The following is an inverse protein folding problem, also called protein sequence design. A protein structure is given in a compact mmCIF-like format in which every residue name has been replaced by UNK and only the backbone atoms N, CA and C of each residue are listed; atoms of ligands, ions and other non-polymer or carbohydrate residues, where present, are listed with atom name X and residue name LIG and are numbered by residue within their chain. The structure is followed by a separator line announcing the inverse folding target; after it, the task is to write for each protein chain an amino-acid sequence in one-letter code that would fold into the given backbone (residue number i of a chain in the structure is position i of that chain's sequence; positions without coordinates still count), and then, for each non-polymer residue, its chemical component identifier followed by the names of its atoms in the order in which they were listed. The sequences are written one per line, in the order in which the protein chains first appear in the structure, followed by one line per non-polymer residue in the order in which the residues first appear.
data_IF_283471693379
#
_entry.id   IF_283471693379
#
_cell.length_a   1.000
_cell.length_b   1.000
_cell.length_c   1.000
_cell.angle_alpha   90.00
_cell.angle_beta   90.00
_cell.angle_gamma   90.00
#
_symmetry.space_group_name_H-M   'P 1'
#
loop_
_entity.id
_entity.type
_entity.pdbx_description
1 polymer ?
#
# COMPACT_ATOMS: atom_id res chain seq x y z
N UNK A 1 18.93 -6.18 9.59
CA UNK A 1 19.06 -4.76 10.05
C UNK A 1 18.78 -3.81 8.90
N UNK A 2 17.66 -2.73 9.56
CA UNK A 2 17.91 -1.46 9.14
C UNK A 2 17.12 -1.59 7.30
N UNK A 3 15.61 -1.18 7.65
CA UNK A 3 15.00 -0.33 6.26
C UNK A 3 13.37 0.04 6.43
N UNK A 4 12.37 -0.85 6.89
CA UNK A 4 11.41 -0.83 7.01
C UNK A 4 11.05 -1.19 8.30
N UNK A 5 11.59 -0.92 9.29
CA UNK A 5 10.51 -0.59 11.07
C UNK A 5 9.84 0.61 11.41
N UNK A 6 10.71 1.46 10.57
CA UNK A 6 9.75 2.90 10.60
C UNK A 6 8.14 2.76 9.95
N UNK A 7 7.58 1.51 9.16
CA UNK A 7 6.27 2.05 8.85
C UNK A 7 5.36 0.92 9.14
N UNK A 8 5.69 0.05 10.47
CA UNK A 8 4.90 -0.74 10.76
C UNK A 8 4.28 -0.39 12.27
N UNK A 9 3.17 0.43 13.20
CA UNK A 9 3.15 0.25 14.03
C UNK A 9 3.21 -0.94 15.22
N UNK A 10 4.15 -1.09 15.83
CA UNK A 10 4.34 -1.91 17.05
C UNK A 10 3.00 -2.45 17.74
N UNK A 11 2.63 -3.34 17.90
CA UNK A 11 1.45 -3.50 18.88
C UNK A 11 1.76 -2.84 20.38
N UNK A 12 1.18 -1.97 20.55
CA UNK A 12 0.98 -0.77 21.99
C UNK A 12 -0.10 0.01 21.98
N UNK A 13 -1.39 -0.47 23.13
CA UNK A 13 -2.23 0.17 23.41
C UNK A 13 -3.17 0.51 22.63
N UNK A 14 -4.84 0.23 23.43
CA UNK A 14 -6.09 0.19 23.34
C UNK A 14 -6.42 1.22 22.11
N UNK A 15 -5.74 2.38 22.06
CA UNK A 15 -5.95 4.28 21.33
C UNK A 15 -4.96 3.61 20.48
N UNK A 16 -3.87 3.09 20.42
CA UNK A 16 -3.14 2.71 18.97
C UNK A 16 -4.01 1.54 18.05
N UNK A 17 -4.42 1.11 19.01
CA UNK A 17 -5.15 0.06 17.88
C UNK A 17 -6.22 0.34 17.32
N UNK A 18 -6.96 1.30 17.73
CA UNK A 18 -8.02 2.00 17.00
C UNK A 18 -7.43 2.57 16.00
N UNK A 19 -6.53 3.32 15.99
CA UNK A 19 -5.79 4.28 15.12
C UNK A 19 -5.35 3.28 14.32
N UNK A 20 -4.74 2.45 14.35
CA UNK A 20 -4.35 1.17 13.43
C UNK A 20 -5.50 0.72 12.54
N UNK A 21 -6.66 0.73 12.87
CA UNK A 21 -7.65 -0.18 12.37
C UNK A 21 -8.62 1.02 11.57
N UNK A 22 -8.42 2.43 11.78
CA UNK A 22 -9.08 3.24 11.23
C UNK A 22 -7.90 3.72 10.09
N UNK A 23 -6.43 3.83 10.15
CA UNK A 23 -5.35 3.66 8.96
C UNK A 23 -5.64 2.65 8.01
N UNK A 24 -6.25 1.11 8.78
CA UNK A 24 -5.95 0.18 7.73
C UNK A 24 -7.61 0.12 6.64
N UNK A 25 -9.09 1.16 7.31
CA UNK A 25 -9.75 0.83 7.16
C UNK A 25 -9.78 2.16 5.51
N UNK A 26 -9.06 3.14 5.68
CA UNK A 26 -8.66 4.38 4.92
C UNK A 26 -8.03 3.55 3.84
N UNK A 27 -6.99 2.47 4.25
CA UNK A 27 -6.32 2.38 2.92
C UNK A 27 -6.81 1.06 2.05
N UNK A 28 -7.90 -0.11 2.88
CA UNK A 28 -8.59 -0.47 2.22
C UNK A 28 -10.39 0.25 1.61
N UNK A 29 -10.33 1.25 2.12
CA UNK A 29 -11.52 2.21 1.44
C UNK A 29 -11.02 3.09 -0.30
N UNK A 30 -9.57 3.52 -0.17
CA UNK A 30 -8.16 3.86 -1.02
C UNK A 30 -8.65 2.47 -2.39
N UNK A 31 -8.01 1.58 -2.08
CA UNK A 31 -7.74 0.22 -2.60
C UNK A 31 -9.10 0.09 -3.48
N UNK A 32 -10.07 0.13 -2.86
CA UNK A 32 -11.10 -0.16 -3.30
C UNK A 32 -11.76 0.92 -4.48
N UNK A 33 -11.61 2.16 -4.89
CA UNK A 33 -10.89 2.82 -5.57
C UNK A 33 -10.41 2.65 -6.55
N UNK A 34 -9.22 2.04 -6.43
CA UNK A 34 -8.33 1.76 -7.67
C UNK A 34 -8.93 1.11 -8.79
N UNK A 35 -8.36 0.82 -9.71
CA UNK A 35 -8.47 0.18 -10.56
C UNK A 35 -7.93 -1.67 -10.32
N UNK A 36 -8.88 -2.80 -10.72
CA UNK A 36 -8.40 -3.93 -9.90
C UNK A 36 -6.67 -4.49 -10.24
N UNK A 37 -6.32 -3.85 -11.50
CA UNK A 37 -5.10 -4.49 -12.17
C UNK A 37 -4.19 -3.32 -10.91
N UNK A 38 -4.10 -2.31 -10.31
CA UNK A 38 -3.53 -1.55 -10.02
C UNK A 38 -3.50 -2.21 -8.34
N UNK A 39 -5.06 -2.11 -8.16
CA UNK A 39 -5.20 -3.01 -6.08
C UNK A 39 -4.43 -4.13 -6.44
N UNK A 40 -4.26 -4.90 -7.00
CA UNK A 40 -3.87 -6.40 -7.58
C UNK A 40 -1.88 -6.01 -7.15
N UNK A 41 -1.68 -5.32 -8.43
CA UNK A 41 -0.33 -4.98 -8.12
C UNK A 41 0.29 -4.67 -6.74
N UNK A 42 -0.52 -3.62 -6.09
CA UNK A 42 -0.36 -2.91 -4.84
C UNK A 42 -0.54 -3.78 -3.69
N UNK A 43 -1.49 -4.56 -3.78
CA UNK A 43 -1.11 -5.70 -2.71
C UNK A 43 -0.34 -6.79 -2.98
N UNK A 44 -0.21 -7.56 -3.85
CA UNK A 44 0.99 -8.09 -4.49
C UNK A 44 2.97 -7.67 -3.69
N UNK A 45 2.88 -6.61 -4.10
CA UNK A 45 3.83 -5.52 -3.71
C UNK A 45 3.73 -5.73 -1.66
N UNK A 46 3.03 -5.23 -1.53
CA UNK A 46 3.00 -4.69 0.19
C UNK A 46 2.54 -5.17 1.04
N UNK A 47 1.36 -6.52 0.58
CA UNK A 47 0.49 -7.81 1.92
C UNK A 47 1.29 -8.64 1.74
N UNK A 48 2.01 -9.16 0.23
CA UNK A 48 2.35 -10.51 -0.31
C UNK A 48 3.90 -10.41 -0.54
N UNK A 49 4.51 -9.25 0.10
CA UNK A 49 6.17 -8.95 -0.27
C UNK A 49 6.87 -9.37 -1.38
N UNK A 50 5.85 -9.65 -2.69
CA UNK A 50 6.57 -10.00 -3.78
C UNK A 50 7.65 -8.70 -4.50
N UNK A 51 8.39 -9.22 -5.35
CA UNK A 51 9.14 -8.73 -5.88
C UNK A 51 8.66 -8.26 -7.20
N UNK A 52 9.39 -6.84 -7.44
CA UNK A 52 8.40 -6.44 -9.07
C UNK A 52 8.42 -7.44 -10.26
N UNK A 53 9.41 -7.97 -10.23
CA UNK A 53 9.89 -8.99 -11.21
C UNK A 53 9.09 -10.07 -11.13
N UNK A 54 8.50 -10.68 -9.81
CA UNK A 54 7.56 -11.58 -9.75
C UNK A 54 6.31 -10.98 -10.10
N UNK A 55 6.13 -10.26 -9.71
CA UNK A 55 4.26 -9.30 -9.97
C UNK A 55 4.54 -9.40 -11.40
N UNK A 56 5.20 -9.05 -11.93
CA UNK A 56 5.11 -8.55 -13.39
C UNK A 56 4.99 -10.07 -14.13
N UNK A 57 5.96 -11.35 -13.93
CA UNK A 57 5.99 -12.14 -14.84
C UNK A 57 4.71 -13.02 -14.33
N UNK A 58 3.86 -12.66 -12.51
CA UNK A 58 2.57 -13.49 -12.62
C UNK A 58 1.55 -12.63 -12.96
N UNK A 59 1.66 -11.32 -14.04
CA UNK A 59 0.55 -10.50 -14.54
C UNK A 59 0.69 -10.80 -15.63
N UNK A 60 1.84 -11.36 -16.46
CA UNK A 60 2.08 -11.89 -18.11
C UNK A 60 2.42 -9.77 -18.67
N UNK A 61 3.21 -9.29 -17.64
CA UNK A 61 3.79 -7.88 -18.42
C UNK A 61 5.06 -7.58 -18.29
N UNK A 62 5.36 -6.34 -18.36
CA UNK A 62 6.71 -5.84 -18.25
C UNK A 62 6.90 -5.76 -17.18
N UNK A 63 7.98 -5.01 -16.24
CA UNK A 63 8.30 -4.42 -14.66
C UNK A 63 8.43 -2.78 -15.11
N UNK A 64 8.12 -2.40 -15.92
CA UNK A 64 8.36 -1.11 -16.04
C UNK A 64 6.69 -0.81 -15.78
N UNK A 65 5.40 -1.41 -16.38
CA UNK A 65 4.13 -1.64 -16.41
C UNK A 65 4.06 -1.64 -14.27
N UNK A 66 4.34 -2.43 -14.14
CA UNK A 66 4.32 -2.93 -12.76
C UNK A 66 4.88 -1.46 -11.90
N UNK A 67 6.54 -0.66 -12.14
CA UNK A 67 6.55 0.53 -11.48
C UNK A 67 5.92 1.12 -11.58
N UNK A 68 5.62 1.57 -13.02
CA UNK A 68 4.55 2.79 -13.15
C UNK A 68 3.26 2.39 -12.59
N UNK A 69 2.88 1.55 -11.84
CA UNK A 69 1.64 1.67 -11.49
C UNK A 69 1.87 1.46 -10.06
N UNK A 70 2.71 1.11 -9.50
CA UNK A 70 2.98 1.52 -7.97
C UNK A 70 3.18 2.58 -7.42
N UNK A 71 4.25 3.63 -8.45
CA UNK A 71 4.57 5.11 -8.40
C UNK A 71 3.03 5.77 -8.32
N UNK A 72 2.08 5.26 -9.33
CA UNK A 72 1.07 6.20 -9.48
C UNK A 72 -0.12 6.17 -8.18
N UNK A 73 0.09 5.03 -7.83
CA UNK A 73 -1.21 4.36 -6.67
C UNK A 73 -0.21 4.65 -5.33
N UNK A 74 0.69 4.69 -5.06
CA UNK A 74 1.60 5.64 -4.02
C UNK A 74 1.39 7.06 -4.01
N UNK A 75 1.43 7.37 -4.87
CA UNK A 75 1.22 9.37 -5.00
C UNK A 75 -0.64 9.10 -4.90
N UNK A 76 -1.37 8.72 -5.43
CA UNK A 76 -2.93 8.43 -4.95
C UNK A 76 -3.10 8.68 -3.82
N UNK A 77 -2.35 7.08 -2.69
CA UNK A 77 -2.82 6.77 -1.48
C UNK A 77 -2.25 7.98 -0.89
N UNK A 78 -1.29 9.21 -0.82
CA UNK A 78 -0.32 9.93 0.11
C UNK A 78 -1.71 10.89 -0.04
N UNK A 79 -1.59 11.44 -1.42
CA UNK A 79 -2.69 12.05 -1.43
C UNK A 79 -4.31 11.95 -0.67
N UNK A 80 -4.69 10.87 -0.85
CA UNK A 80 -5.92 10.37 -0.30
C UNK A 80 -5.80 10.67 1.42
N UNK A 81 -4.71 10.16 1.93
CA UNK A 81 -4.48 10.14 3.52
C UNK A 81 -4.45 11.87 3.89
N UNK A 82 -4.20 12.57 2.99
CA UNK A 82 -3.55 14.04 3.14
C UNK A 82 -5.23 14.53 3.37
N UNK A 83 -5.87 14.22 2.77
CA UNK A 83 -7.25 14.78 2.41
C UNK A 83 -8.15 13.98 3.71
N UNK A 84 -7.93 12.76 3.90
CA UNK A 84 -8.57 12.69 5.23
C UNK A 84 -7.84 12.99 7.00
N UNK A 85 -6.51 14.19 6.79
CA UNK A 85 -6.25 14.65 7.74
C UNK A 85 -5.11 13.52 8.26
N UNK A 86 -4.89 12.48 7.80
CA UNK A 86 -3.72 11.85 8.24
C UNK A 86 -2.55 11.65 7.87
N UNK A 87 -1.54 12.29 8.31
CA UNK A 87 -0.04 12.37 7.89
C UNK A 87 0.29 11.10 8.36
N UNK A 88 1.18 10.23 7.53
CA UNK A 88 1.97 9.26 7.63
C UNK A 88 3.47 10.17 7.59
#
# INVERSE_FOLDING_TARGET
MGELDDCVPEPHGTEKTMEDQEIASLISAFLRRQSPESRIIFLRRYWYGQSVADIAAGMNCGEGKVKSSLFRTRKALRTYLEQEEVFL
#
